data_IF_867655140316
#
_entry.id   IF_867655140316
#
_cell.length_a   1.000
_cell.length_b   1.000
_cell.length_c   1.000
_cell.angle_alpha   90.00
_cell.angle_beta   90.00
_cell.angle_gamma   90.00
#
_symmetry.space_group_name_H-M   'P 1'
#
loop_
_entity.id
_entity.type
_entity.pdbx_description
1 polymer ?
#
# COMPACT_ATOMS: atom_id res chain seq x y z
N UNK A 1 -5.92 3.15 31.56
CA UNK A 1 -4.64 3.47 31.01
C UNK A 1 -3.96 3.96 32.46
N UNK A 2 -2.83 3.62 32.98
CA UNK A 2 -2.21 4.07 34.17
C UNK A 2 -1.31 5.75 33.50
N UNK A 3 -1.75 6.47 34.50
CA UNK A 3 -1.01 8.04 33.89
C UNK A 3 0.36 8.21 34.75
N UNK A 4 0.91 8.19 33.98
CA UNK A 4 2.42 8.34 34.77
C UNK A 4 3.41 10.04 34.35
N UNK A 5 3.59 10.40 35.16
CA UNK A 5 3.76 12.04 35.11
C UNK A 5 4.80 12.37 33.83
N UNK A 6 5.48 11.47 33.52
CA UNK A 6 6.44 11.83 31.96
C UNK A 6 5.25 12.00 30.86
N UNK A 7 3.98 10.97 30.76
CA UNK A 7 2.85 11.17 29.71
C UNK A 7 2.25 12.35 29.70
N UNK A 8 2.12 12.85 31.54
CA UNK A 8 1.09 13.84 31.09
C UNK A 8 2.19 15.17 31.22
N UNK A 9 3.49 15.80 31.33
CA UNK A 9 4.44 16.55 30.95
C UNK A 9 4.66 16.41 29.12
N UNK A 10 4.43 14.91 28.65
CA UNK A 10 4.73 15.23 26.96
C UNK A 10 3.39 15.76 26.27
N UNK A 11 2.27 15.58 27.35
CA UNK A 11 1.25 16.59 26.75
C UNK A 11 1.12 18.38 26.67
N UNK A 12 2.13 18.56 27.39
CA UNK A 12 2.23 20.16 27.37
C UNK A 12 2.16 20.92 26.51
N UNK A 13 1.66 21.94 26.44
CA UNK A 13 1.80 22.86 24.95
C UNK A 13 3.02 23.84 24.72
N UNK A 14 3.73 23.68 25.49
CA UNK A 14 4.84 24.65 25.43
C UNK A 14 5.71 23.81 27.31
N UNK A 15 6.80 24.29 26.84
CA UNK A 15 8.09 23.71 27.81
C UNK A 15 7.86 24.78 29.59
N UNK A 16 7.20 26.20 29.49
CA UNK A 16 6.75 26.89 29.58
C UNK A 16 5.69 26.17 30.91
N UNK A 17 4.89 25.81 29.97
CA UNK A 17 3.34 25.16 30.96
C UNK A 17 3.85 24.08 31.87
N UNK A 18 4.82 23.15 31.42
CA UNK A 18 4.97 22.31 31.92
C UNK A 18 5.95 22.34 33.40
N UNK A 19 6.69 23.54 32.90
CA UNK A 19 7.33 23.99 34.39
C UNK A 19 5.88 24.39 35.58
N UNK A 20 5.30 25.71 34.96
CA UNK A 20 4.34 25.89 36.05
C UNK A 20 2.97 25.31 36.29
N UNK A 21 2.77 24.17 35.65
CA UNK A 21 2.01 22.66 36.16
C UNK A 21 2.51 21.94 37.21
N UNK A 22 3.86 21.91 37.00
CA UNK A 22 4.89 20.81 38.12
C UNK A 22 4.93 22.00 39.50
N UNK A 23 4.91 23.27 39.17
CA UNK A 23 4.70 24.11 40.62
C UNK A 23 3.15 24.40 41.33
N UNK A 24 2.48 23.90 40.05
CA UNK A 24 0.95 24.34 41.12
C UNK A 24 0.39 22.48 41.07
N UNK A 25 1.07 21.39 40.90
CA UNK A 25 0.74 20.48 41.42
C UNK A 25 1.27 20.19 42.65
N UNK A 26 0.78 21.04 44.14
CA UNK A 26 1.25 20.57 45.41
C UNK A 26 -0.36 21.07 45.94
N UNK A 27 -0.53 19.87 46.73
CA UNK A 27 -1.96 19.51 47.43
C UNK A 27 -2.23 20.75 48.29
N UNK A 28 -1.50 21.34 48.99
CA UNK A 28 -2.26 22.82 49.43
C UNK A 28 -2.55 23.70 48.82
N UNK A 29 -2.32 23.39 47.07
CA UNK A 29 -2.80 24.76 46.22
C UNK A 29 -4.18 24.06 45.67
N UNK A 30 -5.20 22.69 46.29
CA UNK A 30 -6.00 22.28 45.89
C UNK A 30 -6.91 21.65 46.97
N UNK A 31 -8.42 22.18 46.27
CA UNK A 31 -9.22 22.15 47.38
C UNK A 31 -10.74 20.97 46.43
N UNK A 32 -11.41 20.65 47.09
CA UNK A 32 -12.40 19.34 46.75
C UNK A 32 -11.87 18.84 45.74
N UNK A 33 -11.16 18.02 45.95
CA UNK A 33 -10.49 17.54 44.61
C UNK A 33 -10.89 15.78 44.40
N UNK A 34 -10.86 15.01 43.57
CA UNK A 34 -11.66 13.64 43.31
C UNK A 34 -11.69 12.92 42.38
N UNK A 35 -11.86 11.74 42.43
CA UNK A 35 -11.80 10.95 41.13
C UNK A 35 -13.07 10.01 41.06
N UNK A 36 -14.03 9.61 39.78
CA UNK A 36 -14.58 9.09 39.50
C UNK A 36 -14.37 8.37 38.31
N UNK A 37 -14.21 7.06 37.96
CA UNK A 37 -13.60 6.19 37.16
C UNK A 37 -12.56 6.99 36.26
N UNK A 38 -12.53 7.31 35.38
CA UNK A 38 -11.75 8.09 34.15
C UNK A 38 -12.03 9.80 34.53
N UNK A 39 -12.89 10.40 35.19
CA UNK A 39 -12.65 11.44 35.48
C UNK A 39 -11.92 11.90 37.03
N UNK A 40 -11.17 13.06 36.69
CA UNK A 40 -10.49 13.45 37.99
C UNK A 40 -11.51 15.06 38.10
N UNK A 41 -11.67 16.13 39.13
CA UNK A 41 -11.57 17.30 38.95
C UNK A 41 -10.98 17.99 40.33
N UNK A 42 -11.02 19.05 40.45
CA UNK A 42 -10.72 19.97 41.95
C UNK A 42 -10.30 21.16 41.52
N UNK A 43 -10.29 21.97 42.59
CA UNK A 43 -10.23 23.44 42.51
C UNK A 43 -8.74 24.19 42.82
N UNK A 44 -8.18 24.83 42.23
CA UNK A 44 -7.07 25.25 41.99
C UNK A 44 -7.13 26.89 42.84
N UNK A 45 -6.00 27.19 43.89
CA UNK A 45 -6.32 28.43 44.23
C UNK A 45 -5.88 29.40 43.20
N UNK A 46 -6.06 31.00 42.91
CA UNK A 46 -5.96 31.47 42.68
C UNK A 46 -6.58 32.87 42.94
N UNK A 47 -6.07 34.00 42.19
CA UNK A 47 -6.96 35.14 42.75
C UNK A 47 -8.44 34.92 42.68
N UNK A 48 -9.01 34.10 41.96
CA UNK A 48 -10.15 33.71 41.86
C UNK A 48 -10.02 31.59 41.99
N UNK A 49 -10.73 30.93 42.34
CA UNK A 49 -10.50 29.69 42.30
C UNK A 49 -10.98 29.22 41.20
N UNK A 50 -9.98 28.06 40.55
CA UNK A 50 -10.33 27.74 39.32
C UNK A 50 -10.55 26.01 39.33
N UNK A 51 -12.20 25.95 38.78
CA UNK A 51 -12.42 24.59 38.50
C UNK A 51 -11.99 23.96 37.84
N UNK A 52 -11.36 22.89 37.66
CA UNK A 52 -10.68 22.01 36.85
C UNK A 52 -11.48 20.52 36.65
N UNK A 53 -11.77 20.08 35.57
CA UNK A 53 -12.24 19.04 35.36
C UNK A 53 -11.09 18.45 33.69
N UNK A 54 -10.64 17.02 34.00
CA UNK A 54 -10.08 16.44 33.31
C UNK A 54 -10.87 14.84 33.21
N UNK A 55 -11.40 14.24 32.10
CA UNK A 55 -11.21 13.10 31.27
C UNK A 55 -9.86 12.30 30.94
N UNK A 56 -10.07 10.88 31.67
CA UNK A 56 -8.38 10.43 31.08
C UNK A 56 -8.77 9.46 29.98
N UNK A 57 -10.40 9.19 29.89
CA UNK A 57 -10.41 8.25 28.71
C UNK A 57 -10.28 9.16 27.49
N UNK A 58 -10.04 10.02 26.99
CA UNK A 58 -9.68 10.81 25.75
C UNK A 58 -9.48 12.05 26.23
N UNK A 59 -8.57 12.88 26.96
CA UNK A 59 -7.97 13.56 27.28
C UNK A 59 -8.34 15.03 26.89
N UNK A 60 -9.47 15.11 27.43
CA UNK A 60 -10.04 16.44 27.76
C UNK A 60 -9.97 16.94 28.56
N UNK A 61 -10.53 18.79 28.42
CA UNK A 61 -9.64 19.57 29.69
C UNK A 61 -10.99 20.71 29.73
N UNK A 62 -11.46 20.70 30.72
CA UNK A 62 -12.04 21.99 31.20
C UNK A 62 -11.91 23.02 32.58
N UNK A 63 -11.79 24.01 32.02
CA UNK A 63 -10.78 24.85 32.99
C UNK A 63 -11.11 26.50 33.11
N UNK A 64 -11.71 26.70 34.52
CA UNK A 64 -12.61 28.35 34.12
C UNK A 64 -11.23 29.49 33.92
N UNK A 65 -10.07 28.99 33.98
CA UNK A 65 -8.64 29.83 33.60
C UNK A 65 -9.01 30.93 32.55
N UNK A 66 -8.71 31.52 32.36
CA UNK A 66 -8.55 32.75 31.21
C UNK A 66 -7.59 32.36 30.03
N UNK A 67 -6.66 31.22 30.61
CA UNK A 67 -5.67 30.65 29.42
C UNK A 67 -6.06 30.14 28.04
N UNK A 68 -5.88 30.80 26.97
CA UNK A 68 -6.19 29.89 25.71
C UNK A 68 -5.58 28.78 25.56
N UNK A 69 -4.35 28.35 26.38
CA UNK A 69 -3.69 27.09 26.17
C UNK A 69 -4.41 25.78 26.90
N UNK A 70 -4.74 24.62 25.57
CA UNK A 70 -5.00 23.35 26.23
C UNK A 70 -4.24 22.20 25.91
N UNK A 71 -3.83 21.34 26.68
CA UNK A 71 -4.41 21.55 28.34
C UNK A 71 -3.41 22.77 28.93
N UNK A 72 -4.47 23.79 29.68
CA UNK A 72 -3.61 24.88 30.42
C UNK A 72 -3.15 23.80 31.69
N UNK A 73 -2.10 25.27 32.83
CA UNK A 73 -1.50 24.50 33.30
C UNK A 73 -2.06 23.73 34.59
N UNK A 74 -3.61 24.37 34.99
CA UNK A 74 -4.18 23.66 35.75
C UNK A 74 -4.74 22.26 35.80
N UNK A 75 -4.61 22.23 34.44
CA UNK A 75 -5.29 20.60 33.99
C UNK A 75 -4.22 19.98 34.14
N UNK A 76 -2.90 20.32 33.30
CA UNK A 76 -1.73 19.35 33.93
C UNK A 76 -1.68 19.22 35.29
N UNK A 77 -1.40 20.06 36.01
CA UNK A 77 -1.40 20.17 37.24
C UNK A 77 -2.53 19.00 38.05
N UNK A 78 -3.10 19.23 37.62
CA UNK A 78 -4.26 17.52 38.75
C UNK A 78 -3.89 16.71 37.99
N UNK A 79 -3.50 16.40 36.70
CA UNK A 79 -3.07 15.55 36.19
C UNK A 79 -1.67 14.73 37.33
N UNK A 80 -1.07 15.54 36.95
CA UNK A 80 0.31 15.31 37.88
C UNK A 80 -0.15 15.48 39.53
N UNK A 81 -1.16 15.72 40.08
CA UNK A 81 -1.50 14.90 41.77
C UNK A 81 -2.22 13.78 41.29
N UNK A 82 -2.68 13.56 40.26
CA UNK A 82 -3.68 12.06 40.10
C UNK A 82 -2.30 10.95 39.84
N UNK A 83 -1.09 11.44 39.04
CA UNK A 83 0.45 10.32 39.04
C UNK A 83 0.83 10.44 40.02
N UNK A 84 1.46 11.36 40.54
CA UNK A 84 2.33 11.27 42.18
C UNK A 84 1.49 10.85 43.31
N UNK A 85 0.17 11.60 43.75
CA UNK A 85 -0.27 11.17 45.05
C UNK A 85 -1.55 10.37 45.11
N UNK A 86 -2.22 10.47 44.03
CA UNK A 86 -3.52 9.71 43.54
C UNK A 86 -4.69 11.32 44.17
N UNK A 87 -5.78 10.99 43.27
CA UNK A 87 -7.15 11.80 44.13
C UNK A 87 -8.06 10.83 44.61
N UNK A 88 -8.42 11.27 45.85
CA UNK A 88 -9.77 10.70 46.46
C UNK A 88 -10.94 9.82 45.11
N UNK A 89 -11.37 8.77 45.72
CA UNK A 89 -12.57 8.01 44.77
C UNK A 89 -13.80 8.93 45.49
N UNK A 90 -14.53 9.40 44.88
CA UNK A 90 -15.82 10.23 45.33
C UNK A 90 -17.09 10.34 44.15
N UNK A 91 -18.27 10.51 44.56
CA UNK A 91 -19.23 10.47 43.39
C UNK A 91 -19.04 11.88 42.75
N UNK A 92 -18.62 11.87 40.81
CA UNK A 92 -18.73 12.96 40.49
C UNK A 92 -20.23 14.04 40.63
N UNK A 93 -19.75 15.42 41.10
CA UNK A 93 -20.17 16.63 41.29
C UNK A 93 -21.27 16.53 39.77
N UNK A 94 -22.42 17.52 40.02
CA UNK A 94 -23.26 17.36 38.85
C UNK A 94 -22.55 18.24 37.57
N UNK A 95 -21.74 19.05 38.00
CA UNK A 95 -20.98 20.08 36.81
C UNK A 95 -19.94 18.67 36.00
N UNK A 96 -19.34 17.93 36.83
CA UNK A 96 -18.92 16.92 35.89
C UNK A 96 -19.81 15.81 35.08
N UNK A 97 -20.30 15.33 35.95
CA UNK A 97 -21.48 14.39 35.31
C UNK A 97 -21.98 14.80 34.13
N UNK A 98 -22.38 16.30 34.16
CA UNK A 98 -23.08 16.93 33.52
C UNK A 98 -22.05 17.39 31.60
N UNK A 99 -21.34 17.55 32.39
CA UNK A 99 -20.12 18.10 31.36
C UNK A 99 -19.64 16.40 30.40
N UNK A 100 -19.30 15.61 31.04
CA UNK A 100 -18.93 14.40 30.24
C UNK A 100 -19.89 13.36 29.72
N UNK A 101 -21.26 13.59 30.36
CA UNK A 101 -22.75 13.66 29.51
C UNK A 101 -22.76 14.04 28.24
N UNK A 102 -22.70 15.54 28.39
CA UNK A 102 -22.46 16.19 27.43
C UNK A 102 -21.84 15.88 26.27
N UNK A 103 -20.49 15.94 26.47
CA UNK A 103 -18.84 15.45 25.27
C UNK A 103 -19.59 13.84 24.76
N UNK A 104 -19.80 13.02 26.06
CA UNK A 104 -20.24 11.49 25.35
C UNK A 104 -21.67 11.37 24.04
N UNK A 105 -22.65 12.41 24.54
CA UNK A 105 -23.70 13.13 23.55
C UNK A 105 -22.97 12.95 22.12
N UNK A 106 -22.09 14.48 22.51
CA UNK A 106 -21.70 14.94 21.35
C UNK A 106 -20.71 13.90 20.68
N UNK A 107 -19.57 13.40 20.90
CA UNK A 107 -18.68 12.33 20.52
C UNK A 107 -19.88 11.44 20.04
N UNK A 108 -20.41 10.81 20.40
CA UNK A 108 -21.45 9.99 19.76
C UNK A 108 -22.32 10.45 18.04
N UNK A 109 -22.63 11.53 18.49
CA UNK A 109 -23.54 12.07 17.12
C UNK A 109 -22.63 12.65 16.04
N UNK A 110 -21.41 12.91 16.63
CA UNK A 110 -20.02 13.50 15.51
C UNK A 110 -19.48 11.76 14.99
N UNK A 111 -19.29 11.39 15.80
CA UNK A 111 -19.31 9.33 15.00
C UNK A 111 -20.57 8.97 14.07
N UNK A 112 -21.50 9.33 14.56
CA UNK A 112 -22.41 8.96 13.56
C UNK A 112 -22.98 9.85 12.34
N UNK A 113 -22.87 11.14 12.22
CA UNK A 113 -22.78 11.71 11.07
C UNK A 113 -21.73 11.53 10.46
N UNK A 114 -20.51 11.72 10.91
CA UNK A 114 -19.06 11.17 9.94
C UNK A 114 -19.42 9.60 9.65
N UNK A 115 -19.95 8.53 10.16
CA UNK A 115 -20.01 8.06 9.76
C UNK A 115 -21.18 7.97 8.79
N UNK A 116 -22.49 8.20 8.23
CA UNK A 116 -23.14 8.20 7.26
C UNK A 116 -22.89 9.18 6.19
N UNK A 117 -21.98 10.25 6.64
CA UNK A 117 -20.94 10.82 5.66
C UNK A 117 -20.43 9.93 5.10
N UNK A 118 -19.06 9.48 5.32
CA UNK A 118 -18.86 8.23 4.73
C UNK A 118 -19.71 7.31 3.84
N UNK A 119 -20.54 6.86 4.09
CA UNK A 119 -21.28 5.60 3.31
C UNK A 119 -21.90 6.32 2.34
N UNK A 120 -22.65 7.81 2.39
CA UNK A 120 -22.94 8.54 1.28
C UNK A 120 -22.08 8.93 0.23
N UNK A 121 -20.81 9.12 0.89
CA UNK A 121 -19.53 9.05 -0.29
C UNK A 121 -19.42 8.03 -0.83
N UNK A 122 -19.47 7.14 -0.16
CA UNK A 122 -19.01 5.71 -0.63
C UNK A 122 -19.96 4.90 -1.72
N UNK A 123 -21.17 5.12 -1.14
CA UNK A 123 -22.40 5.15 -2.41
C UNK A 123 -22.20 6.00 -3.37
N UNK A 124 -22.42 6.98 -3.75
CA UNK A 124 -21.99 8.17 -4.84
C UNK A 124 -20.83 7.65 -5.82
N UNK A 125 -19.63 7.06 -4.62
CA UNK A 125 -18.51 6.82 -5.55
C UNK A 125 -18.96 5.81 -6.25
N UNK A 126 -19.43 4.31 -5.69
CA UNK A 126 -19.74 3.35 -6.48
C UNK A 126 -21.24 3.27 -7.65
N UNK A 127 -21.90 4.29 -7.55
CA UNK A 127 -22.51 5.03 -8.77
C UNK A 127 -21.59 5.87 -9.48
N UNK A 128 -21.05 6.64 -9.41
CA UNK A 128 -20.15 7.34 -10.31
C UNK A 128 -18.95 5.67 -11.30
N UNK A 129 -18.84 4.91 -10.71
CA UNK A 129 -17.87 3.67 -10.84
C UNK A 129 -19.10 2.81 -11.59
N UNK A 130 -19.80 2.46 -11.33
CA UNK A 130 -21.29 2.07 -11.99
C UNK A 130 -21.37 2.58 -13.93
N UNK A 131 -21.37 3.74 -14.08
CA UNK A 131 -21.86 4.55 -14.75
C UNK A 131 -20.52 4.20 -15.70
N UNK A 132 -19.46 4.94 -14.93
CA UNK A 132 -18.31 5.17 -15.76
C UNK A 132 -18.04 3.51 -16.41
N UNK A 133 -18.45 2.15 -16.05
CA UNK A 133 -18.05 1.20 -16.36
C UNK A 133 -19.27 0.67 -17.57
N UNK A 134 -20.18 1.33 -17.15
CA UNK A 134 -21.45 0.64 -18.38
C UNK A 134 -21.01 1.50 -19.48
N UNK A 135 -20.49 2.80 -19.52
CA UNK A 135 -20.18 3.93 -20.70
C UNK A 135 -18.55 2.76 -21.45
N UNK A 136 -17.53 2.40 -20.55
CA UNK A 136 -16.93 1.84 -20.75
C UNK A 136 -16.74 1.05 -21.61
N UNK A 137 -17.95 -0.39 -21.35
CA UNK A 137 -18.46 -1.24 -22.06
C UNK A 137 -19.16 -1.13 -23.20
N UNK A 138 -19.93 0.00 -23.30
CA UNK A 138 -20.50 0.51 -24.74
C UNK A 138 -19.12 0.87 -25.69
N UNK A 139 -18.37 1.60 -24.81
CA UNK A 139 -17.10 2.38 -26.09
C UNK A 139 -16.35 1.46 -26.09
N UNK A 140 -15.97 -0.32 -25.01
CA UNK A 140 -15.39 -1.21 -26.08
C UNK A 140 -15.99 -2.30 -27.18
N UNK A 141 -17.52 -1.75 -26.77
CA UNK A 141 -18.53 -3.01 -28.09
C UNK A 141 -18.15 -2.20 -29.16
N UNK A 142 -18.67 -1.01 -29.19
CA UNK A 142 -18.19 -0.29 -30.22
C UNK A 142 -16.80 -0.29 -31.04
N UNK A 143 -15.92 -0.77 -30.38
CA UNK A 143 -14.37 -0.94 -31.19
C UNK A 143 -13.94 -2.00 -31.58
N UNK A 144 -14.97 -3.36 -31.41
CA UNK A 144 -15.54 -4.60 -31.64
C UNK A 144 -15.94 -4.17 -32.70
N UNK A 145 -17.10 -3.87 -33.02
CA UNK A 145 -17.79 -3.34 -33.92
C UNK A 145 -17.33 -2.63 -35.23
N UNK A 146 -16.54 -1.93 -35.01
CA UNK A 146 -16.16 -1.01 -35.83
C UNK A 146 -14.65 -1.56 -36.62
N UNK A 147 -14.15 -2.61 -36.02
CA UNK A 147 -13.11 -3.44 -36.13
C UNK A 147 -12.01 -3.16 -35.93
N UNK A 148 -11.04 -3.63 -35.34
CA UNK A 148 -9.97 -3.28 -34.14
C UNK A 148 -8.54 -2.79 -35.64
N UNK A 149 -8.90 -2.88 -36.58
CA UNK A 149 -7.42 -2.45 -37.85
C UNK A 149 -7.79 -1.13 -37.70
N UNK A 150 -9.36 -0.01 -37.45
CA UNK A 150 -9.50 1.39 -37.13
C UNK A 150 -8.51 1.98 -36.30
N UNK A 151 -8.33 1.35 -34.78
CA UNK A 151 -7.51 1.99 -34.05
C UNK A 151 -6.20 2.22 -34.52
N UNK A 152 -5.67 2.09 -35.54
CA UNK A 152 -4.12 2.57 -36.38
C UNK A 152 -4.39 4.09 -36.52
N UNK A 153 -5.83 4.33 -36.79
CA UNK A 153 -6.01 5.57 -37.54
C UNK A 153 -6.59 6.52 -36.60
N UNK A 154 -6.70 6.44 -35.16
CA UNK A 154 -6.80 7.17 -34.13
C UNK A 154 -6.34 8.09 -33.57
N UNK A 155 -6.01 9.33 -33.21
CA UNK A 155 -5.30 10.39 -32.48
C UNK A 155 -5.35 9.49 -31.44
N UNK A 156 -4.11 10.31 -30.74
CA UNK A 156 -3.63 10.02 -29.65
C UNK A 156 -4.55 10.89 -28.15
N UNK A 157 -5.56 11.93 -28.72
CA UNK A 157 -6.31 12.27 -28.13
C UNK A 157 -7.62 11.56 -27.80
N UNK A 158 -8.16 10.56 -29.00
CA UNK A 158 -8.97 9.71 -28.60
C UNK A 158 -9.00 9.29 -27.49
N UNK A 159 -7.47 8.29 -26.92
CA UNK A 159 -7.18 7.37 -26.10
C UNK A 159 -6.80 8.54 -24.86
N UNK A 160 -6.85 9.63 -24.48
CA UNK A 160 -6.27 10.51 -23.25
C UNK A 160 -7.50 11.02 -23.42
N UNK A 161 -8.68 11.28 -24.03
CA UNK A 161 -10.29 11.98 -23.56
C UNK A 161 -10.84 10.15 -23.40
N UNK A 162 -10.73 9.10 -23.29
CA UNK A 162 -11.24 8.08 -22.60
C UNK A 162 -10.49 7.53 -21.19
N UNK A 163 -9.23 8.04 -21.32
CA UNK A 163 -8.88 7.82 -19.97
C UNK A 163 -9.31 8.64 -18.86
N UNK A 164 -9.58 10.07 -19.39
CA UNK A 164 -9.85 10.98 -18.38
C UNK A 164 -11.19 10.97 -17.95
N UNK A 165 -11.98 10.14 -19.12
CA UNK A 165 -13.26 9.90 -18.52
C UNK A 165 -13.34 8.74 -17.29
N UNK A 166 -12.41 7.79 -17.04
CA UNK A 166 -12.28 6.98 -16.41
C UNK A 166 -11.89 7.61 -15.17
N UNK A 167 -11.01 8.43 -14.82
CA UNK A 167 -10.92 9.47 -14.21
C UNK A 167 -11.93 10.17 -13.52
N UNK A 168 -12.88 10.65 -14.50
CA UNK A 168 -14.11 11.56 -13.86
C UNK A 168 -14.91 10.25 -13.15
N UNK A 169 -15.13 9.47 -13.29
CA UNK A 169 -16.02 8.14 -13.14
C UNK A 169 -15.44 7.90 -11.99
N UNK A 170 -13.78 8.18 -11.07
CA UNK A 170 -13.24 7.88 -9.83
C UNK A 170 -12.83 6.31 -11.00
N UNK A 171 -12.72 5.79 -11.58
CA UNK A 171 -11.97 4.55 -11.63
C UNK A 171 -10.58 4.80 -12.03
N UNK A 172 -10.12 5.07 -10.94
CA UNK A 172 -7.93 5.35 -11.18
C UNK A 172 -7.31 4.80 -11.40
N UNK A 173 -7.39 3.34 -11.77
CA UNK A 173 -6.91 2.31 -12.18
C UNK A 173 -6.90 1.95 -13.85
N UNK A 174 -7.84 2.25 -13.97
CA UNK A 174 -7.98 2.33 -15.78
C UNK A 174 -7.41 3.13 -16.78
N UNK A 175 -7.45 4.58 -16.30
CA UNK A 175 -6.67 5.34 -17.50
C UNK A 175 -5.08 5.07 -18.07
N UNK A 176 -4.49 4.53 -16.89
CA UNK A 176 -3.07 3.94 -17.45
C UNK A 176 -2.81 3.00 -18.44
N UNK A 177 -3.88 1.56 -18.10
CA UNK A 177 -4.44 0.46 -19.17
C UNK A 177 -4.79 0.82 -19.97
N UNK A 178 -6.08 1.86 -20.50
CA UNK A 178 -6.27 2.89 -21.44
C UNK A 178 -4.95 2.94 -22.62
N UNK A 179 -4.16 3.93 -21.87
CA UNK A 179 -3.07 4.76 -22.52
C UNK A 179 -2.25 3.48 -23.13
N UNK A 180 -1.87 2.41 -21.90
CA UNK A 180 -0.77 1.36 -22.74
C UNK A 180 -1.53 0.20 -24.20
N UNK A 181 -3.16 0.23 -24.37
CA UNK A 181 -3.57 -0.16 -25.10
C UNK A 181 -2.99 0.70 -26.32
N UNK A 182 -3.07 2.13 -26.75
CA UNK A 182 -2.56 2.63 -27.85
C UNK A 182 -1.06 2.38 -28.09
N UNK A 183 -0.21 2.23 -26.99
CA UNK A 183 1.17 1.99 -26.83
C UNK A 183 1.48 0.37 -27.82
N UNK A 184 0.62 -0.27 -27.91
CA UNK A 184 0.45 -1.69 -28.38
C UNK A 184 0.24 -1.62 -29.65
N UNK A 185 -0.41 -1.03 -30.51
CA UNK A 185 -1.15 -0.40 -31.85
C UNK A 185 0.00 0.05 -32.58
N UNK A 186 0.57 -1.25 -33.68
CA UNK A 186 1.71 -0.94 -34.52
C UNK A 186 3.17 -1.41 -34.19
N UNK A 187 2.94 -1.74 -32.63
CA UNK A 187 4.66 -2.09 -31.81
C UNK A 187 5.10 -3.22 -32.54
N UNK A 188 4.14 -4.39 -33.48
CA UNK A 188 4.22 -5.30 -33.69
C UNK A 188 3.82 -6.59 -34.59
N UNK A 189 4.21 -6.90 -35.63
CA UNK A 189 2.86 -7.47 -36.53
C UNK A 189 1.70 -8.48 -35.48
N UNK A 190 1.68 -8.83 -34.76
CA UNK A 190 0.75 -8.83 -33.92
C UNK A 190 -0.16 -8.41 -32.65
N UNK A 191 0.01 -7.27 -33.02
CA UNK A 191 -0.88 -6.44 -32.64
C UNK A 191 -2.29 -6.02 -31.91
N UNK A 192 -3.19 -6.55 -33.21
CA UNK A 192 -4.41 -6.87 -33.34
C UNK A 192 -4.64 -7.95 -32.36
N UNK A 193 -4.16 -8.99 -31.94
CA UNK A 193 -4.53 -10.25 -31.08
C UNK A 193 -3.91 -9.36 -29.75
N UNK A 194 -3.12 -8.95 -29.18
CA UNK A 194 -2.65 -8.07 -28.09
C UNK A 194 -3.89 -7.00 -27.65
N UNK A 195 -4.19 -6.73 -28.56
CA UNK A 195 -5.18 -5.05 -28.41
C UNK A 195 -6.39 -5.72 -27.97
N UNK A 196 -6.64 -6.91 -28.66
CA UNK A 196 -7.96 -7.85 -28.53
C UNK A 196 -8.07 -8.45 -27.28
N UNK A 197 -7.29 -9.19 -26.65
CA UNK A 197 -6.95 -9.50 -25.53
C UNK A 197 -6.71 -8.22 -24.38
N UNK A 198 -6.77 -7.24 -24.61
CA UNK A 198 -6.55 -6.40 -23.59
C UNK A 198 -7.86 -5.82 -23.74
N UNK A 199 -8.44 -5.61 -24.86
CA UNK A 199 -9.97 -5.05 -24.68
C UNK A 199 -11.11 -6.01 -24.20
N UNK A 200 -10.39 -7.51 -24.25
CA UNK A 200 -11.66 -8.64 -23.83
C UNK A 200 -11.05 -8.24 -22.02
N UNK A 201 -10.16 -8.24 -21.68
CA UNK A 201 -10.02 -8.32 -20.08
C UNK A 201 -10.32 -6.79 -19.87
N UNK A 202 -10.66 -6.18 -20.02
CA UNK A 202 -11.29 -4.53 -19.51
C UNK A 202 -12.53 -4.96 -19.85
N UNK A 203 -13.46 -5.54 -20.45
CA UNK A 203 -14.55 -6.15 -20.86
C UNK A 203 -14.92 -7.46 -19.59
N UNK A 204 -13.84 -8.22 -19.45
CA UNK A 204 -14.12 -8.69 -17.99
C UNK A 204 -13.99 -8.28 -16.84
N UNK A 205 -13.35 -7.23 -16.52
CA UNK A 205 -13.07 -6.30 -15.95
C UNK A 205 -14.67 -5.64 -15.14
N UNK A 206 -15.29 -5.05 -16.36
CA UNK A 206 -16.55 -4.72 -16.29
C UNK A 206 -17.45 -5.72 -16.11
N UNK A 207 -17.73 -6.71 -16.23
CA UNK A 207 -18.51 -8.17 -16.11
C UNK A 207 -18.34 -8.62 -14.54
N UNK A 208 -17.15 -8.70 -14.02
CA UNK A 208 -16.57 -8.92 -13.09
C UNK A 208 -17.20 -7.87 -11.59
N UNK A 209 -17.18 -6.77 -11.91
CA UNK A 209 -17.88 -5.60 -10.99
C UNK A 209 -19.23 -5.85 -11.10
N UNK A 210 -20.42 -6.06 -12.00
CA UNK A 210 -21.64 -6.31 -12.34
C UNK A 210 -21.61 -7.40 -11.37
N UNK A 211 -21.11 -8.64 -11.50
CA UNK A 211 -21.29 -9.71 -10.57
C UNK A 211 -20.51 -9.55 -9.03
N UNK A 212 -20.29 -8.26 -8.85
CA UNK A 212 -19.16 -8.33 -7.69
C UNK A 212 -19.78 -9.05 -5.91
N UNK A 213 -21.03 -9.30 -6.10
CA UNK A 213 -21.47 -9.84 -4.93
C UNK A 213 -21.45 -11.09 -4.97
N UNK A 214 -21.42 -11.95 -6.00
CA UNK A 214 -21.12 -13.61 -6.07
C UNK A 214 -19.67 -13.39 -6.06
N UNK A 215 -18.49 -12.65 -6.13
CA UNK A 215 -16.79 -12.97 -5.81
C UNK A 215 -17.18 -12.93 -4.70
N UNK A 216 -15.58 -13.82 -4.33
CA UNK A 216 -14.66 -14.23 -3.60
C UNK A 216 -14.09 -12.83 -2.87
N UNK A 217 -14.59 -12.75 -1.47
CA UNK A 217 -13.51 -11.44 -1.26
C UNK A 217 -12.15 -11.17 -1.30
N UNK A 218 -11.15 -12.20 -1.48
CA UNK A 218 -9.88 -12.11 -1.77
C UNK A 218 -10.06 -11.60 -3.17
N UNK A 219 -10.43 -12.10 -4.64
CA UNK A 219 -11.17 -11.31 -5.78
C UNK A 219 -11.67 -10.28 -6.23
N UNK A 220 -12.94 -9.68 -5.11
CA UNK A 220 -13.41 -8.38 -5.08
C UNK A 220 -12.23 -7.43 -4.69
N UNK A 221 -11.38 -7.99 -3.36
CA UNK A 221 -10.48 -6.97 -2.97
C UNK A 221 -9.33 -6.44 -4.09
N UNK A 222 -8.78 -7.77 -4.84
CA UNK A 222 -8.11 -7.39 -5.78
C UNK A 222 -8.69 -6.51 -7.15
N UNK A 223 -10.11 -7.08 -7.30
CA UNK A 223 -10.60 -5.86 -8.52
C UNK A 223 -10.90 -4.45 -8.04
N UNK A 224 -11.46 -4.37 -6.77
CA UNK A 224 -11.38 -2.87 -6.09
C UNK A 224 -9.96 -2.32 -6.46
N UNK A 225 -8.99 -2.98 -6.23
CA UNK A 225 -7.51 -2.52 -6.60
C UNK A 225 -7.63 -2.22 -7.89
N UNK A 226 -7.67 -2.89 -8.63
CA UNK A 226 -7.36 -2.68 -10.24
C UNK A 226 -8.27 -1.60 -10.27
N UNK A 227 -9.69 -1.18 -9.78
CA UNK A 227 -10.35 0.04 -10.34
C UNK A 227 -10.22 1.28 -9.68
N UNK A 228 -8.96 1.14 -8.80
CA UNK A 228 -8.39 2.19 -8.33
C UNK A 228 -8.68 2.54 -7.08
N UNK A 229 -9.76 1.46 -6.12
CA UNK A 229 -9.46 1.74 -4.62
C UNK A 229 -8.02 1.54 -3.73
N UNK A 230 -8.23 2.88 -3.15
CA UNK A 230 -7.07 2.53 -2.15
C UNK A 230 -7.11 1.69 -0.83
N UNK A 231 -6.12 0.69 -0.67
CA UNK A 231 -5.90 0.11 0.89
C UNK A 231 -5.49 1.46 1.53
N UNK A 232 -5.31 1.84 2.56
CA UNK A 232 -4.37 2.87 2.77
C UNK A 232 -3.50 2.14 3.54
N UNK A 233 -2.10 2.65 3.90
CA UNK A 233 -0.86 1.49 4.22
C UNK A 233 -1.42 1.34 5.61
N UNK A 234 -2.16 1.78 6.26
CA UNK A 234 -1.92 1.52 7.83
C UNK A 234 -2.88 0.63 7.85
N UNK A 235 -4.32 0.45 7.40
CA UNK A 235 -4.48 -0.80 7.31
C UNK A 235 -3.71 -1.81 7.07
N UNK A 236 -3.63 -2.06 5.96
CA UNK A 236 -2.28 -3.06 5.62
C UNK A 236 -1.24 -3.40 6.75
N UNK A 237 -0.57 -2.51 7.27
CA UNK A 237 0.16 -3.11 8.25
C UNK A 237 -0.31 -3.18 9.65
N UNK A 238 -1.80 -3.15 9.97
CA UNK A 238 -2.36 -3.45 11.05
C UNK A 238 -3.15 -4.95 11.00
N UNK A 239 -4.34 -5.14 9.82
CA UNK A 239 -4.96 -6.17 9.45
C UNK A 239 -4.13 -6.87 8.51
N UNK A 240 -3.55 -6.46 7.48
CA UNK A 240 -2.76 -7.44 6.45
C UNK A 240 -1.93 -8.32 6.86
N UNK A 241 -2.28 -9.60 6.02
CA UNK A 241 -1.46 -11.02 6.59
C UNK A 241 0.46 -10.64 6.69
N UNK A 242 0.63 -11.02 7.49
CA UNK A 242 2.43 -10.92 8.03
C UNK A 242 3.01 -11.99 8.11
N UNK A 243 3.78 -12.15 6.79
CA UNK A 243 5.00 -13.11 6.62
C UNK A 243 6.38 -12.74 7.16
N UNK A 244 6.92 -13.30 8.14
CA UNK A 244 8.46 -13.03 8.41
C UNK A 244 9.25 -14.23 7.81
N UNK A 245 10.25 -13.25 7.32
CA UNK A 245 11.26 -14.17 6.05
C UNK A 245 12.59 -14.10 5.91
N UNK A 246 13.47 -14.59 5.24
CA UNK A 246 14.51 -14.04 4.63
C UNK A 246 14.23 -13.37 3.21
N UNK A 247 14.33 -12.63 2.90
CA UNK A 247 13.69 -11.75 1.87
C UNK A 247 14.64 -11.67 1.05
N UNK A 248 15.12 -12.13 -0.66
CA UNK A 248 16.05 -12.15 -1.86
C UNK A 248 15.01 -10.94 -2.86
N UNK A 249 15.73 -9.91 -2.46
CA UNK A 249 15.39 -9.08 -3.78
C UNK A 249 15.51 -9.33 -5.17
N UNK A 250 14.83 -9.83 -6.12
CA UNK A 250 15.59 -10.36 -7.11
C UNK A 250 15.57 -9.74 -8.62
N UNK A 251 15.23 -8.63 -8.67
CA UNK A 251 14.96 -7.74 -9.43
C UNK A 251 14.01 -6.69 -8.58
N UNK A 252 14.32 -5.53 -9.95
CA UNK A 252 13.56 -4.28 -10.01
C UNK A 252 13.19 -3.30 -10.82
N UNK A 253 11.97 -3.14 -11.49
CA UNK A 253 11.73 -2.00 -12.72
C UNK A 253 11.33 -0.91 -12.08
N UNK A 254 11.38 0.36 -13.10
CA UNK A 254 10.86 1.14 -12.81
C UNK A 254 10.46 1.98 -14.52
N UNK A 255 9.43 2.07 -14.30
CA UNK A 255 8.37 2.82 -15.23
C UNK A 255 7.89 3.83 -15.51
N UNK A 256 8.04 4.82 -15.89
CA UNK A 256 6.93 5.85 -16.08
C UNK A 256 5.78 5.82 -16.24
N UNK A 257 4.87 6.76 -15.55
CA UNK A 257 3.71 6.38 -15.55
C UNK A 257 3.17 7.36 -17.11
N UNK A 258 1.74 6.79 -17.79
CA UNK A 258 1.59 7.36 -19.00
C UNK A 258 0.27 8.40 -19.03
N UNK A 259 -0.32 8.16 -17.70
CA UNK A 259 -1.23 8.79 -17.28
C UNK A 259 -0.92 10.36 -16.03
N UNK A 260 -0.04 10.02 -15.00
CA UNK A 260 0.47 11.06 -14.45
C UNK A 260 1.72 11.63 -15.36
N UNK A 261 2.04 12.60 -15.17
CA UNK A 261 3.60 13.12 -15.70
C UNK A 261 4.75 13.61 -14.73
N UNK A 262 5.71 12.94 -15.05
CA UNK A 262 6.76 12.79 -14.27
C UNK A 262 6.50 12.10 -12.72
N UNK A 263 5.65 11.07 -12.61
CA UNK A 263 5.34 9.82 -12.20
C UNK A 263 6.16 8.62 -12.28
N UNK A 264 6.89 8.50 -11.53
CA UNK A 264 7.36 6.66 -11.60
C UNK A 264 7.41 6.04 -10.75
N UNK A 265 6.63 4.39 -11.24
CA UNK A 265 6.34 3.32 -10.56
C UNK A 265 7.44 2.13 -10.66
N UNK A 266 8.03 2.41 -9.30
CA UNK A 266 9.30 1.51 -9.06
C UNK A 266 8.34 -0.35 -8.64
N UNK A 267 8.43 -0.99 -9.46
CA UNK A 267 8.34 -2.31 -9.04
C UNK A 267 9.52 -3.21 -8.72
N UNK A 268 9.23 -3.83 -7.41
CA UNK A 268 10.55 -4.59 -6.92
C UNK A 268 9.62 -6.16 -6.29
N UNK A 269 10.62 -6.64 -7.25
CA UNK A 269 9.96 -8.41 -6.64
C UNK A 269 10.90 -9.25 -5.91
N UNK A 270 10.58 -9.54 -4.90
CA UNK A 270 11.33 -10.39 -3.81
C UNK A 270 10.74 -12.06 -4.06
N UNK A 271 11.77 -12.54 -2.95
CA UNK A 271 11.15 -14.28 -2.78
C UNK A 271 11.75 -14.39 -1.00
N UNK A 272 10.99 -15.20 -0.31
CA UNK A 272 11.22 -15.66 0.85
C UNK A 272 11.88 -16.99 0.54
N UNK A 273 13.28 -16.91 1.20
CA UNK A 273 13.69 -18.06 1.29
C UNK A 273 13.66 -18.75 2.37
N UNK A 274 12.86 -19.06 3.07
CA UNK A 274 12.38 -19.99 4.11
C UNK A 274 10.96 -20.25 3.78
N UNK A 275 9.82 -19.45 3.14
CA UNK A 275 8.61 -19.86 2.98
C UNK A 275 8.09 -19.75 1.04
N UNK A 276 9.46 -19.59 0.18
CA UNK A 276 9.08 -19.51 -1.06
C UNK A 276 8.04 -18.49 -1.40
N UNK A 277 7.66 -17.49 -0.63
CA UNK A 277 6.26 -16.46 -0.51
C UNK A 277 6.85 -15.63 -1.49
N UNK A 278 5.75 -15.63 -2.87
CA UNK A 278 6.78 -14.33 -4.06
C UNK A 278 6.37 -12.84 -3.24
N UNK A 279 6.49 -12.19 -3.57
CA UNK A 279 6.66 -10.20 -2.94
C UNK A 279 6.59 -9.74 -4.07
N UNK A 280 5.51 -8.61 -4.41
CA UNK A 280 6.24 -7.61 -5.11
C UNK A 280 5.68 -6.21 -4.22
N UNK A 281 6.59 -5.15 -4.32
CA UNK A 281 6.80 -3.80 -3.49
C UNK A 281 6.82 -2.70 -4.38
N UNK A 282 5.17 -1.87 -4.59
CA UNK A 282 5.52 -1.17 -5.43
C UNK A 282 6.18 0.41 -4.72
N UNK A 283 7.19 1.19 -5.14
CA UNK A 283 6.89 2.79 -4.64
C UNK A 283 6.76 3.69 -5.91
N UNK A 284 6.07 4.70 -5.91
CA UNK A 284 6.12 5.87 -6.47
C UNK A 284 6.49 7.05 -6.48
N UNK A 285 7.19 7.37 -7.32
CA UNK A 285 8.12 8.29 -7.06
C UNK A 285 7.99 10.04 -7.52
N UNK A 286 7.54 10.84 -7.85
CA UNK A 286 7.39 12.10 -8.34
C UNK A 286 8.82 12.59 -8.75
N UNK A 287 8.80 13.03 -9.75
CA UNK A 287 10.00 14.28 -10.24
C UNK A 287 10.54 15.38 -9.51
N UNK A 288 9.11 16.30 -8.86
CA UNK A 288 9.50 16.92 -8.46
C UNK A 288 10.02 16.49 -6.65
N UNK A 289 9.70 15.79 -6.46
CA UNK A 289 10.02 14.88 -4.88
C UNK A 289 11.35 14.49 -5.35
N UNK A 290 12.09 13.66 -6.33
CA UNK A 290 13.81 13.60 -6.11
C UNK A 290 14.39 14.25 -6.06
N UNK A 291 13.99 16.29 -6.77
CA UNK A 291 14.70 16.85 -6.06
C UNK A 291 14.79 17.64 -4.69
N UNK A 292 13.26 17.01 -3.94
CA UNK A 292 12.98 17.63 -2.60
C UNK A 292 14.06 16.56 -1.89
N UNK A 293 13.97 15.54 -1.75
CA UNK A 293 14.48 14.21 -1.33
C UNK A 293 15.93 14.66 -0.17
N UNK A 294 16.46 15.56 -0.74
CA UNK A 294 17.92 15.78 -0.51
C UNK A 294 17.49 16.75 1.44
N UNK A 295 15.74 16.97 1.50
CA UNK A 295 15.61 18.13 2.87
C UNK A 295 15.45 17.08 3.84
N UNK A 296 14.65 15.63 3.52
CA UNK A 296 14.50 14.90 4.82
C UNK A 296 14.65 13.12 4.40
N UNK A 297 15.61 12.60 5.72
CA UNK A 297 15.90 11.07 5.52
C UNK A 297 14.82 10.27 5.18
N UNK A 298 14.97 9.61 4.38
CA UNK A 298 13.84 8.55 3.80
C UNK A 298 13.13 7.23 4.92
N UNK A 299 12.43 7.29 5.31
CA UNK A 299 12.07 6.24 6.11
C UNK A 299 12.81 5.10 5.88
N UNK A 300 12.54 3.92 6.69
CA UNK A 300 13.67 2.85 6.48
C UNK A 300 12.69 1.80 5.10
N UNK A 301 11.15 1.78 5.37
CA UNK A 301 10.71 0.91 3.90
C UNK A 301 10.16 1.93 2.66
N UNK A 302 10.62 3.45 3.05
CA UNK A 302 10.55 4.08 1.40
C UNK A 302 12.11 4.20 1.48
N UNK A 303 13.22 3.20 1.71
CA UNK A 303 14.69 3.41 0.73
C UNK A 303 14.57 2.49 -0.14
N UNK A 304 15.38 2.31 -1.30
CA UNK A 304 15.19 1.86 -2.37
C UNK A 304 15.90 0.29 -2.03
N UNK A 305 14.80 -1.04 -2.36
CA UNK A 305 15.14 -2.15 -2.57
C UNK A 305 16.02 -2.31 -3.49
N UNK A 306 16.87 -2.78 -3.46
CA UNK A 306 18.19 -2.92 -4.65
C UNK A 306 18.32 -4.39 -4.92
N UNK A 307 18.14 -4.67 -6.21
CA UNK A 307 18.20 -5.86 -6.51
C UNK A 307 19.72 -6.86 -6.44
N UNK A 308 19.21 -8.15 -5.68
CA UNK A 308 20.77 -8.93 -4.96
C UNK A 308 20.71 -8.31 -3.42
N UNK A 309 20.16 -7.94 -2.54
CA UNK A 309 19.79 -7.45 -1.46
C UNK A 309 19.52 -8.32 -0.61
N UNK A 310 19.69 -9.05 0.40
CA UNK A 310 18.67 -9.81 1.22
C UNK A 310 19.17 -9.30 2.66
N UNK A 311 18.01 -8.93 3.40
CA UNK A 311 17.06 -8.78 4.32
C UNK A 311 16.66 -9.72 5.12
N UNK A 312 16.25 -9.50 6.65
CA UNK A 312 15.55 -10.37 7.31
C UNK A 312 14.51 -9.54 7.65
N UNK A 313 12.99 -10.05 7.61
CA UNK A 313 11.75 -8.79 7.92
C UNK A 313 10.79 -9.71 7.66
N UNK A 314 9.40 -8.59 8.19
CA UNK A 314 8.26 -8.61 8.08
C UNK A 314 7.83 -8.24 6.73
N UNK A 315 7.06 -8.64 6.20
CA UNK A 315 5.98 -7.99 4.84
C UNK A 315 4.88 -8.32 5.30
N UNK A 316 3.88 -7.12 4.96
CA UNK A 316 2.22 -6.97 5.49
C UNK A 316 1.77 -7.28 3.53
N UNK A 317 1.08 -8.07 3.51
CA UNK A 317 0.57 -8.20 2.37
C UNK A 317 -0.91 -7.39 1.76
N UNK A 318 -1.26 -6.97 0.79
CA UNK A 318 -2.51 -6.30 0.61
C UNK A 318 -3.43 -7.24 0.42
N UNK A 319 -4.67 -7.00 0.54
CA UNK A 319 -5.79 -7.93 0.22
C UNK A 319 -6.01 -8.21 -1.62
N UNK A 320 -5.88 -9.74 -1.75
CA UNK A 320 -6.46 -10.59 -3.00
C UNK A 320 -5.75 -11.63 -3.37
N UNK A 321 -6.17 -11.83 -4.34
CA UNK A 321 -6.30 -13.77 -4.13
C UNK A 321 -5.07 -14.56 -4.22
N UNK A 322 -3.81 -13.69 -4.95
CA UNK A 322 -2.81 -14.67 -4.27
C UNK A 322 -1.59 -13.54 -3.48
N UNK A 323 -1.59 -13.03 -3.05
CA UNK A 323 -0.75 -12.58 -1.73
C UNK A 323 0.56 -11.76 -2.57
N UNK A 324 0.14 -11.08 -3.70
CA UNK A 324 1.39 -10.90 -4.57
C UNK A 324 2.43 -9.38 -4.43
N UNK A 325 1.03 -8.33 -3.47
CA UNK A 325 1.31 -6.75 -3.12
C UNK A 325 2.22 -7.26 -1.76
N UNK A 326 3.26 -6.33 -1.52
CA UNK A 326 3.35 -6.08 0.06
C UNK A 326 3.74 -4.79 0.68
N UNK A 327 3.52 -4.43 1.72
CA UNK A 327 4.58 -3.42 2.08
C UNK A 327 5.56 -4.60 3.38
N UNK A 328 6.69 -3.12 2.87
CA UNK A 328 7.65 -4.09 4.20
C UNK A 328 7.46 -2.98 5.61
N UNK A 329 7.03 -3.90 6.48
CA UNK A 329 7.16 -3.98 8.04
C UNK A 329 8.59 -3.37 8.85
N UNK A 330 9.44 -4.11 8.49
CA UNK A 330 10.58 -4.36 9.55
C UNK A 330 11.48 -5.11 8.11
N UNK A 331 13.12 -4.18 8.80
CA UNK A 331 13.41 -4.98 7.82
C UNK A 331 15.34 -4.85 8.55
N UNK A 332 15.90 -5.77 8.40
CA UNK A 332 17.18 -5.98 9.05
C UNK A 332 18.82 -6.43 7.95
N UNK A 333 19.23 -5.79 7.38
CA UNK A 333 20.18 -6.13 6.48
C UNK A 333 20.58 -7.45 6.44
N UNK A 334 20.74 -8.74 5.80
CA UNK A 334 21.09 -9.65 5.95
C UNK A 334 22.26 -10.13 5.39
N UNK A 335 23.71 -10.34 5.39
CA UNK A 335 24.49 -10.97 5.22
C UNK A 335 24.10 -12.38 3.84
N UNK A 336 24.85 -12.35 2.52
CA UNK A 336 24.81 -13.91 1.85
C UNK A 336 25.11 -13.50 0.79
N UNK A 337 25.17 -14.79 0.06
CA UNK A 337 25.30 -14.88 -1.06
C UNK A 337 24.91 -16.43 -2.13
N UNK A 338 23.54 -16.83 -1.11
CA UNK A 338 23.30 -18.44 -1.39
C UNK A 338 22.09 -18.14 -2.78
N UNK A 339 22.24 -19.25 -3.34
CA UNK A 339 21.56 -19.54 -4.48
C UNK A 339 20.14 -19.30 -4.64
N UNK A 340 19.49 -19.14 -5.78
CA UNK A 340 18.31 -18.29 -6.11
C UNK A 340 16.96 -19.76 -5.14
N UNK A 341 16.57 -19.28 -4.49
CA UNK A 341 15.60 -20.20 -3.77
C UNK A 341 14.39 -20.40 -4.46
N UNK A 342 14.28 -21.84 -4.26
CA UNK A 342 13.07 -22.33 -5.07
C UNK A 342 12.51 -22.01 -6.46
N UNK A 343 14.08 -22.68 -6.92
CA UNK A 343 14.61 -22.50 -8.46
C UNK A 343 13.46 -23.79 -8.82
N UNK A 344 12.92 -23.79 -9.97
CA UNK A 344 12.04 -25.15 -9.82
C UNK A 344 11.55 -25.05 -11.99
N UNK A 345 11.86 -26.02 -12.41
CA UNK A 345 11.62 -26.26 -13.93
C UNK A 345 10.56 -25.35 -14.52
N UNK A 346 10.18 -25.22 -15.83
CA UNK A 346 9.87 -24.54 -16.91
C UNK A 346 8.25 -24.67 -16.66
N UNK A 347 7.95 -26.31 -16.39
CA UNK A 347 6.53 -26.82 -16.36
C UNK A 347 5.75 -26.60 -15.34
N UNK A 348 6.48 -26.94 -13.96
CA UNK A 348 5.96 -26.81 -12.72
C UNK A 348 5.60 -24.85 -12.20
N UNK A 349 6.53 -24.03 -12.87
CA UNK A 349 6.83 -22.47 -13.00
C UNK A 349 5.30 -22.12 -13.72
N UNK A 350 4.59 -22.85 -14.86
CA UNK A 350 3.93 -22.93 -15.80
C UNK A 350 2.48 -22.95 -15.10
N UNK A 351 2.44 -23.90 -14.59
CA UNK A 351 1.56 -24.99 -13.50
C UNK A 351 0.76 -23.32 -13.02
N UNK A 352 2.05 -22.91 -11.85
CA UNK A 352 1.56 -22.10 -10.88
C UNK A 352 1.16 -20.83 -11.61
N UNK A 353 1.37 -20.23 -12.58
CA UNK A 353 1.45 -19.03 -13.39
C UNK A 353 -0.41 -19.72 -13.48
N UNK A 354 -0.81 -20.81 -13.94
CA UNK A 354 -2.38 -20.65 -14.20
C UNK A 354 -2.85 -21.26 -13.31
N UNK A 355 -2.83 -21.76 -12.51
CA UNK A 355 -3.06 -21.29 -11.09
C UNK A 355 -3.51 -20.19 -10.14
N UNK A 356 -2.59 -19.54 -10.72
CA UNK A 356 -2.63 -17.82 -10.35
C UNK A 356 -3.46 -16.95 -11.46
N UNK A 357 -3.77 -17.44 -12.55
CA UNK A 357 -4.44 -17.08 -13.69
C UNK A 357 -5.91 -17.16 -13.01
N UNK A 358 -5.96 -18.42 -12.62
CA UNK A 358 -7.75 -19.15 -12.57
C UNK A 358 -8.25 -18.29 -11.13
N UNK A 359 -7.32 -17.86 -9.77
CA UNK A 359 -7.57 -17.24 -9.35
C UNK A 359 -7.76 -15.89 -9.64
N UNK A 360 -7.05 -15.24 -10.31
CA UNK A 360 -6.65 -13.70 -10.49
C UNK A 360 -6.53 -13.59 -12.80
N UNK A 361 -7.67 -13.47 -12.85
CA UNK A 361 -7.86 -13.39 -14.85
C UNK A 361 -6.85 -12.44 -15.14
N UNK A 362 -6.38 -11.02 -14.57
CA UNK A 362 -5.90 -9.36 -14.83
C UNK A 362 -4.61 -9.93 -13.93
N UNK A 363 -3.71 -10.88 -13.77
CA UNK A 363 -2.65 -10.83 -13.63
C UNK A 363 -2.04 -10.76 -15.13
N UNK A 364 -1.07 -10.16 -14.93
CA UNK A 364 -0.44 -9.66 -16.49
C UNK A 364 1.26 -9.89 -16.34
N UNK A 365 1.97 -10.40 -14.83
CA UNK A 365 3.04 -10.49 -14.66
C UNK A 365 3.34 -11.53 -13.18
N UNK A 366 3.82 -12.11 -13.99
CA UNK A 366 4.36 -13.35 -12.18
C UNK A 366 6.00 -13.26 -12.32
N UNK A 367 6.50 -13.37 -11.59
CA UNK A 367 7.88 -14.05 -11.06
C UNK A 367 8.22 -15.08 -11.03
N UNK A 368 8.87 -15.96 -12.11
CA UNK A 368 9.41 -16.89 -11.84
C UNK A 368 10.86 -17.17 -11.24
N UNK A 369 11.28 -18.57 -11.23
CA UNK A 369 12.53 -18.59 -10.71
C UNK A 369 12.67 -19.90 -11.06
N UNK A 370 13.50 -19.90 -12.24
CA UNK A 370 13.63 -21.16 -12.82
C UNK A 370 14.96 -21.91 -12.69
N UNK A 371 15.15 -23.17 -12.59
CA UNK A 371 15.68 -23.64 -12.21
C UNK A 371 16.62 -24.38 -13.32
N UNK A 372 17.99 -24.68 -13.62
CA UNK A 372 18.55 -26.07 -15.14
C UNK A 372 18.24 -25.42 -16.04
N UNK A 373 17.84 -23.89 -16.56
CA UNK A 373 17.70 -23.67 -17.55
C UNK A 373 18.89 -22.82 -18.33
N UNK A 374 19.00 -22.89 -19.83
CA UNK A 374 20.13 -23.05 -20.62
C UNK A 374 19.36 -21.69 -21.38
N UNK A 375 20.35 -20.57 -21.77
CA UNK A 375 20.36 -20.12 -23.12
C UNK A 375 19.87 -20.52 -24.25
N UNK A 376 19.25 -20.18 -25.23
CA UNK A 376 19.60 -20.95 -26.67
C UNK A 376 18.82 -20.32 -27.56
N UNK A 377 19.85 -20.69 -28.93
CA UNK A 377 18.85 -19.72 -30.13
C UNK A 377 18.03 -20.21 -30.44
N UNK A 378 16.85 -19.42 -31.07
CA UNK A 378 15.39 -19.98 -31.85
C UNK A 378 15.14 -19.32 -33.33
N UNK A 379 14.71 -19.72 -34.20
CA UNK A 379 14.44 -18.74 -35.34
C UNK A 379 13.38 -17.84 -35.52
N UNK A 380 13.21 -17.22 -34.07
CA UNK A 380 12.50 -16.39 -34.00
C UNK A 380 12.89 -15.04 -32.68
N UNK A 381 14.46 -15.97 -32.48
CA UNK A 381 15.39 -14.94 -31.56
C UNK A 381 15.89 -16.12 -30.51
N UNK A 382 15.72 -15.59 -29.01
CA UNK A 382 16.35 -16.57 -28.01
C UNK A 382 15.59 -16.94 -27.37
N UNK A 383 15.70 -18.16 -26.18
CA UNK A 383 14.88 -19.10 -25.98
C UNK A 383 15.64 -19.39 -24.54
N UNK A 384 14.51 -19.55 -23.23
CA UNK A 384 15.71 -20.45 -22.55
C UNK A 384 14.50 -21.40 -22.04
N UNK A 385 15.73 -22.43 -22.45
CA UNK A 385 15.18 -23.87 -22.07
C UNK A 385 15.93 -24.85 -20.97
N UNK A 386 14.90 -25.63 -20.32
CA UNK A 386 15.19 -26.69 -19.58
C UNK A 386 15.03 -27.89 -20.36
N UNK A 387 15.13 -29.26 -19.83
CA UNK A 387 14.95 -30.14 -20.35
C UNK A 387 13.97 -31.35 -21.19
N UNK A 388 12.97 -29.99 -21.07
CA UNK A 388 11.69 -30.38 -21.83
C UNK A 388 10.88 -29.44 -22.80
N UNK A 389 10.61 -28.48 -21.78
CA UNK A 389 9.91 -26.90 -22.20
C UNK A 389 10.86 -25.98 -22.39
N UNK A 390 10.48 -24.76 -23.37
CA UNK A 390 11.22 -23.48 -23.67
C UNK A 390 10.60 -22.73 -23.37
N UNK A 391 10.96 -21.91 -23.05
CA UNK A 391 10.62 -20.01 -23.52
C UNK A 391 11.19 -19.09 -23.48
N UNK A 392 10.31 -17.67 -24.49
CA UNK A 392 10.97 -16.92 -25.55
C UNK A 392 11.58 -15.74 -24.35
N UNK A 393 12.72 -15.19 -24.61
CA UNK A 393 13.63 -14.14 -24.22
C UNK A 393 12.86 -13.41 -24.68
N UNK A 394 12.39 -12.13 -24.05
CA UNK A 394 12.18 -10.60 -24.72
C UNK A 394 12.81 -10.15 -25.06
N UNK A 395 13.19 -8.86 -25.66
CA UNK A 395 14.10 -8.07 -25.95
C UNK A 395 15.32 -7.65 -26.00
N UNK A 396 15.57 -8.37 -24.47
CA UNK A 396 16.99 -8.16 -23.83
C UNK A 396 17.71 -9.06 -25.02
N UNK A 397 19.45 -8.49 -24.72
CA UNK A 397 20.37 -8.83 -25.45
C UNK A 397 20.88 -9.81 -23.99
N UNK A 398 20.93 -11.20 -25.17
CA UNK A 398 21.05 -12.55 -24.44
C UNK A 398 22.49 -12.63 -24.44
N UNK A 399 23.54 -11.94 -24.06
CA UNK A 399 25.18 -11.98 -24.56
C UNK A 399 25.25 -11.80 -22.52
N UNK A 400 24.95 -11.44 -21.87
CA UNK A 400 24.96 -11.16 -20.65
C UNK A 400 24.86 -12.76 -19.69
N UNK A 401 23.41 -13.35 -20.06
CA UNK A 401 23.09 -14.64 -20.20
C UNK A 401 24.01 -15.50 -20.28
N UNK A 402 24.53 -15.30 -21.11
CA UNK A 402 25.60 -16.41 -22.31
C UNK A 402 26.76 -16.05 -21.53
N UNK A 403 27.67 -14.82 -20.75
CA UNK A 403 28.46 -14.91 -20.79
C UNK A 403 28.43 -14.99 -18.63
N UNK A 404 27.28 -15.21 -18.28
CA UNK A 404 27.18 -15.75 -17.01
C UNK A 404 27.08 -17.24 -16.65
N UNK A 405 26.53 -17.97 -17.91
CA UNK A 405 26.17 -19.19 -18.15
C UNK A 405 27.78 -20.31 -18.72
N UNK A 406 28.31 -19.40 -19.83
CA UNK A 406 29.49 -20.30 -20.21
C UNK A 406 28.91 -21.07 -20.67
N UNK A 407 28.13 -21.02 -21.33
CA UNK A 407 26.96 -21.95 -22.19
C UNK A 407 26.53 -23.22 -20.97
N UNK A 408 26.43 -23.46 -19.68
CA UNK A 408 25.93 -24.59 -18.90
C UNK A 408 24.43 -24.06 -18.00
N UNK A 409 23.70 -24.67 -17.60
CA UNK A 409 22.46 -24.60 -17.50
C UNK A 409 22.56 -23.81 -15.76
N UNK A 410 21.88 -22.84 -15.74
CA UNK A 410 22.06 -21.77 -14.71
C UNK A 410 20.34 -21.69 -13.88
N UNK A 411 20.43 -21.20 -12.68
CA UNK A 411 19.02 -20.72 -11.90
C UNK A 411 18.55 -19.22 -12.69
N UNK A 412 17.40 -18.89 -12.88
CA UNK A 412 16.68 -17.51 -13.49
C UNK A 412 15.73 -17.11 -12.73
N UNK A 413 15.68 -15.85 -11.82
CA UNK A 413 14.96 -15.04 -11.95
C UNK A 413 14.13 -14.50 -12.90
N UNK A 414 12.94 -13.87 -13.68
CA UNK A 414 12.45 -13.71 -14.36
C UNK A 414 11.09 -13.37 -14.10
N UNK A 415 10.86 -11.67 -14.95
CA UNK A 415 9.53 -11.52 -14.81
C UNK A 415 8.75 -12.07 -16.02
N UNK A 416 7.60 -13.07 -16.22
CA UNK A 416 7.04 -13.41 -17.15
C UNK A 416 5.54 -12.92 -17.32
N UNK A 417 5.76 -12.51 -18.81
CA UNK A 417 4.68 -11.11 -18.95
C UNK A 417 3.44 -12.20 -19.66
N UNK A 418 3.15 -13.29 -19.66
CA UNK A 418 2.80 -14.09 -20.51
C UNK A 418 2.76 -14.43 -22.27
N UNK A 419 4.07 -14.05 -22.96
CA UNK A 419 4.71 -13.83 -23.76
C UNK A 419 6.08 -14.10 -23.89
N UNK A 420 6.89 -13.64 -22.87
CA UNK A 420 8.13 -12.96 -23.31
C UNK A 420 8.76 -13.71 -21.25
N UNK A 421 9.70 -14.04 -21.11
CA UNK A 421 10.41 -13.84 -20.41
C UNK A 421 11.10 -12.50 -20.16
N UNK A 422 11.27 -11.65 -18.99
CA UNK A 422 12.04 -10.54 -18.71
C UNK A 422 12.97 -11.06 -17.30
N UNK A 423 14.38 -11.61 -18.06
CA UNK A 423 15.60 -11.83 -17.34
C UNK A 423 15.79 -10.36 -15.55
N UNK A 424 15.54 -10.99 -14.97
CA UNK A 424 15.81 -10.10 -13.52
C UNK A 424 17.13 -10.34 -12.54
N UNK A 425 17.73 -11.51 -12.80
CA UNK A 425 18.31 -11.68 -12.06
C UNK A 425 19.27 -13.40 -12.26
N UNK A 426 20.29 -13.84 -11.80
CA UNK A 426 20.80 -14.80 -12.46
C UNK A 426 21.69 -15.71 -10.84
N UNK A 427 21.23 -16.75 -10.97
CA UNK A 427 22.08 -17.27 -10.11
C UNK A 427 23.44 -18.37 -10.97
N UNK A 428 24.62 -17.83 -10.53
CA UNK A 428 25.61 -18.53 -11.31
C UNK A 428 26.68 -18.86 -10.04
N UNK A 429 27.29 -20.21 -10.46
CA UNK A 429 28.43 -20.30 -9.15
C UNK A 429 28.24 -20.02 -7.75
N UNK A 430 26.85 -20.24 -7.33
CA UNK A 430 27.23 -19.69 -5.76
C UNK A 430 26.30 -18.35 -5.64
N UNK A 431 26.29 -17.83 -6.43
CA UNK A 431 25.78 -16.35 -6.33
C UNK A 431 25.18 -15.74 -7.39
N UNK A 432 24.15 -14.55 -6.93
CA UNK A 432 23.32 -13.83 -7.40
C UNK A 432 23.94 -13.37 -7.84
N UNK A 433 23.20 -12.81 -9.13
CA UNK A 433 23.90 -11.52 -10.13
C UNK A 433 22.62 -10.79 -10.70
N UNK A 434 22.21 -9.75 -9.84
CA UNK A 434 21.44 -9.05 -10.82
C UNK A 434 21.46 -8.60 -12.62
N UNK A 435 20.24 -8.19 -13.20
CA UNK A 435 20.43 -8.27 -14.22
C UNK A 435 19.98 -6.64 -14.39
N UNK A 436 20.77 -5.62 -14.26
CA UNK A 436 20.52 -4.30 -14.92
C UNK A 436 20.02 -4.00 -15.95
N UNK A 437 18.82 -3.29 -15.91
CA UNK A 437 17.81 -2.42 -17.73
C UNK A 437 19.15 -1.84 -18.27
#
# INVERSE_FOLDING_TARGET
MTLTVDKVLAMAPDEGAAVTARRSARPSLWSDTGRHGAAIWGTCAGMEPFLVEVDLDGPAFRCTCPSPKKPCRHALALMLLQATTGLPERPAPERVSGWLSRRSTQQRSKGRVDQAARDKREQARVRKVEAGLEALKTWLCDRVRLGIAELESRPPSFWREQAARMEDAQLKGLPERILAIEQRIGAAPGWPEDVLAELGSLALLVEAWRHREDLPEPLLAGLRGRLGWSTPRKAVLEEGERVEDRWLVVGARAQETLWVDGLTAHRSWLVGARTGQRARVLRFEHRAERMRARLQPPRPDELPLLPGQRFEGTLAFFPGPDRDRALVCERRDAPGGDPLPHAEPISAALEGVADALARDPWRTRHLLLLGDVTPAPSGAGWVVADAADALPLGSRSPWTLLALSGGRPLSLAAEWDGAHLHPLGVAAAGRFHPLED
#
